data_IF_769816598166
#
_entry.id   IF_769816598166
#
_cell.length_a   1.000
_cell.length_b   1.000
_cell.length_c   1.000
_cell.angle_alpha   90.00
_cell.angle_beta   90.00
_cell.angle_gamma   90.00
#
_symmetry.space_group_name_H-M   'P 1'
#
loop_
_entity.id
_entity.type
_entity.pdbx_description
1 polymer ?
#
# COMPACT_ATOMS: atom_id res chain seq x y z
N UNK A 1 -9.29 -6.32 -21.01
CA UNK A 1 -9.37 -6.91 -19.27
C UNK A 1 -10.36 -8.06 -18.92
N UNK A 2 -9.90 -9.30 -18.57
CA UNK A 2 -10.47 -10.45 -18.23
C UNK A 2 -11.90 -9.74 -17.36
N UNK A 3 -13.02 -10.55 -17.29
CA UNK A 3 -13.92 -10.11 -16.20
C UNK A 3 -13.56 -10.33 -14.90
N UNK A 4 -12.63 -11.29 -14.74
CA UNK A 4 -12.16 -11.36 -12.87
C UNK A 4 -10.97 -10.25 -12.23
N UNK A 5 -9.87 -9.63 -13.59
CA UNK A 5 -8.94 -8.72 -13.21
C UNK A 5 -9.71 -7.51 -12.96
N UNK A 6 -11.07 -7.29 -13.50
CA UNK A 6 -11.50 -6.00 -13.00
C UNK A 6 -12.32 -6.26 -11.69
N UNK A 7 -12.62 -7.07 -11.26
CA UNK A 7 -13.42 -7.22 -9.84
C UNK A 7 -12.12 -7.34 -8.75
N UNK A 8 -10.80 -7.76 -8.85
CA UNK A 8 -9.90 -7.66 -8.29
C UNK A 8 -9.84 -6.53 -8.09
N UNK A 9 -9.07 -5.60 -8.85
CA UNK A 9 -9.13 -4.71 -8.90
C UNK A 9 -9.73 -3.11 -7.95
N UNK A 10 -11.34 -3.39 -8.69
CA UNK A 10 -12.22 -3.06 -8.02
C UNK A 10 -12.37 -3.11 -6.22
N UNK A 11 -12.09 -4.76 -5.44
CA UNK A 11 -11.68 -5.05 -4.46
C UNK A 11 -10.84 -4.33 -3.72
N UNK A 12 -9.69 -4.37 -4.33
CA UNK A 12 -8.39 -3.63 -3.98
C UNK A 12 -8.59 -2.29 -3.36
N UNK A 13 -9.52 -1.37 -4.33
CA UNK A 13 -9.44 0.02 -4.17
C UNK A 13 -10.71 0.09 -3.26
N UNK A 14 -11.41 -0.94 -3.06
CA UNK A 14 -12.62 -0.63 -1.90
C UNK A 14 -12.01 -1.25 -0.76
N UNK A 15 -11.40 -2.16 -0.49
CA UNK A 15 -10.54 -2.42 1.04
C UNK A 15 -9.62 -1.88 1.34
N UNK A 16 -9.05 -0.62 0.30
CA UNK A 16 -8.26 0.05 0.77
C UNK A 16 -8.64 1.60 1.79
N UNK A 17 -10.07 1.88 0.99
CA UNK A 17 -10.87 2.64 1.44
C UNK A 17 -11.51 2.67 2.90
N UNK A 18 -12.19 1.01 2.98
CA UNK A 18 -12.88 0.30 3.70
C UNK A 18 -12.16 0.45 5.05
N UNK A 19 -10.67 0.51 4.91
CA UNK A 19 -9.12 0.76 6.14
C UNK A 19 -9.21 1.88 6.91
N UNK A 20 -9.71 2.67 5.82
CA UNK A 20 -9.18 4.09 6.10
C UNK A 20 -10.86 4.88 6.83
N UNK A 21 -11.71 4.48 6.12
CA UNK A 21 -13.25 5.01 6.69
C UNK A 21 -14.00 3.93 6.11
N UNK A 22 -14.48 3.14 7.08
CA UNK A 22 -15.73 1.94 6.74
C UNK A 22 -16.72 2.48 6.33
N UNK A 23 -16.59 3.52 4.97
CA UNK A 23 -17.63 3.63 4.30
C UNK A 23 -16.95 4.11 2.77
N UNK A 24 -17.77 3.36 1.50
CA UNK A 24 -16.77 3.07 0.59
C UNK A 24 -17.40 4.41 -0.48
N UNK A 25 -16.65 5.22 -0.84
CA UNK A 25 -17.12 6.46 -2.37
C UNK A 25 -16.66 6.05 -3.61
N UNK A 26 -17.93 6.06 -4.14
CA UNK A 26 -17.92 5.72 -5.51
C UNK A 26 -17.32 6.55 -6.73
N UNK A 27 -17.52 7.68 -6.22
CA UNK A 27 -16.78 8.83 -6.89
C UNK A 27 -14.95 8.72 -6.52
N UNK A 28 -14.84 8.52 -5.55
CA UNK A 28 -13.45 7.72 -5.35
C UNK A 28 -12.94 6.89 -5.60
N UNK A 29 -13.53 5.68 -5.90
CA UNK A 29 -13.27 4.27 -6.28
C UNK A 29 -13.18 4.30 -8.49
N UNK A 30 -13.87 5.59 -8.87
CA UNK A 30 -13.61 6.23 -10.12
C UNK A 30 -12.12 6.84 -10.74
N UNK A 31 -12.03 7.49 -9.95
CA UNK A 31 -10.65 8.38 -9.60
C UNK A 31 -9.63 7.54 -9.92
N UNK A 32 -9.90 6.76 -8.96
CA UNK A 32 -8.65 5.50 -8.58
C UNK A 32 -8.50 4.65 -9.54
N UNK A 33 -9.47 4.51 -10.50
CA UNK A 33 -9.62 3.19 -11.87
C UNK A 33 -9.45 3.95 -12.63
N UNK A 34 -9.80 5.04 -13.11
CA UNK A 34 -9.88 6.14 -14.34
C UNK A 34 -11.00 5.47 -15.31
N UNK A 35 -12.31 5.29 -14.33
CA UNK A 35 -13.23 4.47 -15.24
C UNK A 35 -14.94 5.86 -14.58
N UNK A 36 -15.34 5.72 -15.47
CA UNK A 36 -16.81 6.57 -15.46
C UNK A 36 -17.66 5.92 -14.41
N UNK A 37 -18.49 6.64 -13.33
CA UNK A 37 -19.25 6.50 -12.37
C UNK A 37 -20.35 5.60 -12.93
N UNK A 38 -21.00 5.16 -14.14
CA UNK A 38 -21.59 4.33 -14.86
C UNK A 38 -21.14 3.15 -14.48
N UNK A 39 -19.80 3.06 -15.27
CA UNK A 39 -19.22 1.50 -14.77
C UNK A 39 -19.14 1.46 -13.41
N UNK A 40 -18.40 2.23 -12.50
CA UNK A 40 -18.40 2.09 -11.09
C UNK A 40 -19.83 1.44 -10.58
N UNK A 41 -20.79 2.22 -10.65
CA UNK A 41 -22.23 1.39 -10.56
C UNK A 41 -22.52 0.07 -11.08
N UNK A 42 -22.45 0.33 -12.37
CA UNK A 42 -22.53 -1.50 -12.76
C UNK A 42 -21.61 -2.70 -11.95
N UNK A 43 -20.85 -2.29 -11.97
CA UNK A 43 -19.24 -2.83 -10.92
C UNK A 43 -20.02 -3.30 -9.54
N UNK A 44 -20.53 -2.18 -9.11
CA UNK A 44 -21.30 -2.16 -7.41
C UNK A 44 -22.08 -3.09 -7.48
N UNK A 45 -23.17 -3.15 -8.22
CA UNK A 45 -24.73 -3.99 -8.36
C UNK A 45 -24.13 -5.41 -8.52
N UNK A 46 -23.16 -5.64 -9.23
CA UNK A 46 -22.33 -7.24 -9.20
C UNK A 46 -22.00 -7.67 -8.14
N UNK A 47 -20.70 -7.05 -7.81
CA UNK A 47 -19.95 -7.41 -6.85
C UNK A 47 -21.10 -7.44 -5.32
N UNK A 48 -22.57 -6.76 -5.06
CA UNK A 48 -23.17 -7.01 -4.08
C UNK A 48 -24.02 -8.70 -4.67
N UNK A 49 -24.45 -8.06 -5.99
CA UNK A 49 -24.91 -9.80 -6.52
C UNK A 49 -23.95 -11.26 -6.19
N UNK A 50 -22.50 -11.17 -6.07
CA UNK A 50 -21.94 -12.13 -5.52
C UNK A 50 -21.57 -12.22 -3.78
N UNK A 51 -22.18 -11.19 -3.48
CA UNK A 51 -22.24 -11.18 -1.97
C UNK A 51 -20.72 -11.01 -1.24
N UNK A 52 -20.02 -9.98 -2.16
CA UNK A 52 -18.65 -9.12 -1.80
C UNK A 52 -18.78 -8.10 -1.08
N UNK A 53 -20.26 -7.06 -1.46
CA UNK A 53 -20.62 -5.33 -0.80
C UNK A 53 -22.28 -5.57 -0.61
N UNK A 54 -21.99 -5.15 0.44
CA UNK A 54 -23.45 -4.69 0.95
C UNK A 54 -24.02 -3.37 0.25
N UNK A 55 -24.89 -3.30 -0.40
CA UNK A 55 -25.88 -2.42 -1.40
C UNK A 55 -26.85 -2.05 -0.62
N UNK A 56 -27.38 -0.83 -0.33
CA UNK A 56 -28.51 -0.40 -0.20
C UNK A 56 -28.62 1.11 -0.78
N UNK A 57 -29.99 1.16 -1.03
CA UNK A 57 -29.94 1.98 -1.59
C UNK A 57 -30.45 3.51 -0.45
N UNK A 58 -29.66 4.42 -0.89
CA UNK A 58 -29.48 5.47 0.24
C UNK A 58 -28.49 5.38 1.33
N UNK A 59 -27.80 4.17 1.13
CA UNK A 59 -27.02 3.62 2.77
C UNK A 59 -25.18 3.60 1.98
N UNK A 60 -24.00 3.90 2.90
CA UNK A 60 -23.33 3.91 2.29
C UNK A 60 -22.59 2.58 2.16
N UNK A 61 -22.06 2.28 0.67
CA UNK A 61 -21.59 1.02 0.46
C UNK A 61 -20.20 0.34 1.27
N UNK A 62 -20.58 -0.86 1.63
CA UNK A 62 -19.71 -1.22 2.77
C UNK A 62 -19.56 -3.23 2.25
N UNK A 63 -17.81 -3.04 2.40
CA UNK A 63 -17.68 -4.27 1.80
C UNK A 63 -17.97 -5.44 2.87
N UNK A 64 -18.15 -6.78 2.89
CA UNK A 64 -18.54 -7.90 3.35
C UNK A 64 -17.13 -8.28 3.81
N UNK A 65 -17.29 -9.43 5.04
CA UNK A 65 -16.22 -10.42 5.10
C UNK A 65 -15.55 -11.04 4.07
N UNK A 66 -17.15 -11.79 3.60
CA UNK A 66 -16.08 -12.18 2.12
C UNK A 66 -15.16 -11.20 1.08
N UNK A 67 -15.94 -10.19 1.07
CA UNK A 67 -15.25 -9.56 0.20
C UNK A 67 -13.72 -8.87 0.82
N UNK A 68 -13.80 -8.79 2.27
CA UNK A 68 -12.60 -8.28 2.61
C UNK A 68 -11.29 -9.11 2.83
N UNK A 69 -11.91 -10.97 2.91
CA UNK A 69 -10.98 -11.61 3.02
C UNK A 69 -10.42 -11.81 1.20
N UNK A 70 -11.27 -11.24 0.14
CA UNK A 70 -10.97 -11.78 -1.42
C UNK A 70 -9.56 -10.72 -1.81
N UNK A 71 -10.21 -9.36 -1.50
CA UNK A 71 -8.94 -8.20 -1.19
C UNK A 71 -8.12 -8.52 -0.76
N UNK A 72 -8.33 -9.17 0.27
CA UNK A 72 -7.21 -9.14 1.04
C UNK A 72 -5.85 -10.17 0.60
N UNK A 73 -5.99 -11.56 0.08
CA UNK A 73 -6.04 -12.19 -0.84
C UNK A 73 -5.25 -11.77 -1.98
N UNK A 74 -5.88 -10.94 -2.78
CA UNK A 74 -5.20 -10.57 -4.03
C UNK A 74 -3.87 -9.43 -3.44
N UNK A 75 -4.19 -8.48 -2.75
CA UNK A 75 -3.33 -7.91 -1.73
C UNK A 75 -1.95 -8.70 -1.57
N UNK A 76 -2.08 -10.21 -0.63
CA UNK A 76 -0.76 -10.77 -0.47
C UNK A 76 -0.67 -11.25 -1.80
N UNK A 77 -1.14 -11.57 -2.54
CA UNK A 77 -0.63 -12.25 -3.92
C UNK A 77 0.85 -10.88 -4.83
N UNK A 78 0.12 -9.69 -4.58
CA UNK A 78 0.61 -8.37 -4.41
C UNK A 78 1.84 -8.43 -3.97
N UNK A 79 2.06 -8.08 -3.08
CA UNK A 79 3.27 -7.90 -2.10
C UNK A 79 4.25 -8.74 -1.94
N UNK A 80 3.39 -10.29 -1.91
CA UNK A 80 4.50 -11.20 -1.88
C UNK A 80 5.41 -11.37 -3.44
N UNK A 81 4.61 -11.35 -4.76
CA UNK A 81 5.35 -10.59 -5.82
C UNK A 81 6.52 -9.58 -5.90
N UNK A 82 6.11 -8.87 -5.32
CA UNK A 82 6.82 -7.12 -5.42
C UNK A 82 8.07 -8.15 -4.35
N UNK A 83 7.81 -7.93 -3.05
CA UNK A 83 9.21 -8.60 -2.50
C UNK A 83 10.32 -10.25 -2.92
N UNK A 84 9.51 -10.99 -3.77
CA UNK A 84 9.91 -11.79 -4.44
C UNK A 84 11.28 -11.14 -5.96
N UNK A 85 10.70 -10.20 -6.20
CA UNK A 85 11.08 -9.89 -7.21
C UNK A 85 12.20 -8.77 -6.95
N UNK A 86 12.30 -8.31 -5.61
CA UNK A 86 13.43 -7.33 -4.53
C UNK A 86 14.28 -8.24 -4.26
N UNK A 87 13.92 -9.24 -3.14
CA UNK A 87 14.72 -10.43 -2.75
C UNK A 87 15.36 -11.19 -3.39
N UNK A 88 14.76 -11.79 -4.44
CA UNK A 88 15.43 -12.90 -5.19
C UNK A 88 15.66 -12.87 -6.73
N UNK A 89 15.22 -12.26 -7.20
CA UNK A 89 15.23 -11.25 -8.26
C UNK A 89 16.39 -9.64 -9.17
N UNK A 90 16.57 -9.38 -7.45
CA UNK A 90 17.49 -8.11 -7.85
C UNK A 90 17.04 -7.15 -7.83
N UNK A 91 15.45 -6.92 -7.89
CA UNK A 91 14.81 -5.39 -9.12
C UNK A 91 15.05 -4.35 -7.85
N UNK A 92 15.12 -3.40 -8.21
CA UNK A 92 14.49 -1.95 -7.47
C UNK A 92 13.49 -2.01 -7.13
N UNK A 93 12.91 -1.60 -5.89
CA UNK A 93 11.43 -1.76 -5.12
C UNK A 93 10.69 -0.51 -5.75
N UNK A 94 11.29 0.39 -6.99
CA UNK A 94 10.59 1.28 -7.64
C UNK A 94 9.95 0.99 -9.15
N UNK A 95 10.00 -0.69 -9.66
CA UNK A 95 10.06 -1.22 -10.72
C UNK A 95 9.14 -2.49 -10.82
N UNK A 96 8.98 -2.65 -9.12
CA UNK A 96 8.44 -3.95 -9.02
C UNK A 96 6.47 -3.91 -9.31
N UNK A 97 6.14 -2.73 -8.87
CA UNK A 97 4.68 -2.77 -9.03
C UNK A 97 3.94 -3.05 -9.97
N UNK A 98 4.51 -2.58 -11.43
CA UNK A 98 3.60 -2.98 -12.52
C UNK A 98 3.59 -4.47 -13.07
N UNK A 99 5.12 -5.10 -12.29
CA UNK A 99 4.82 -5.87 -12.84
C UNK A 99 4.05 -7.01 -11.91
N UNK A 100 4.35 -6.66 -10.38
CA UNK A 100 3.25 -7.15 -9.63
C UNK A 100 1.59 -7.23 -9.69
N UNK A 101 1.13 -6.01 -10.33
CA UNK A 101 0.06 -6.02 -11.11
C UNK A 101 -0.53 -6.66 -12.21
N UNK A 102 0.44 -6.93 -13.01
CA UNK A 102 0.14 -8.80 -13.79
C UNK A 102 0.05 -9.80 -13.41
N UNK A 103 1.12 -9.92 -12.16
CA UNK A 103 0.89 -10.97 -11.74
C UNK A 103 -0.01 -11.34 -10.62
N UNK A 104 -0.17 -10.69 -9.99
CA UNK A 104 -1.24 -11.10 -9.00
C UNK A 104 -2.62 -11.34 -9.13
N UNK A 105 -3.26 -11.57 -10.46
CA UNK A 105 -4.46 -12.31 -11.06
C UNK A 105 -4.04 -13.31 -11.24
N UNK A 106 -3.02 -14.28 -11.25
CA UNK A 106 -2.71 -15.29 -11.76
C UNK A 106 -3.70 -16.41 -10.47
N UNK A 107 -4.62 -17.07 -11.01
CA UNK A 107 -5.36 -18.40 -10.01
C UNK A 107 -4.67 -19.48 -9.72
N UNK A 108 -3.43 -19.62 -9.95
CA UNK A 108 -3.18 -20.42 -8.94
C UNK A 108 -2.31 -19.87 -7.71
N UNK A 109 -2.78 -20.75 -6.29
CA UNK A 109 -2.89 -20.55 -5.10
C UNK A 109 -1.57 -20.88 -4.79
N UNK A 110 -0.87 -22.02 -5.15
CA UNK A 110 0.16 -23.18 -5.48
C UNK A 110 1.41 -22.48 -6.06
N UNK A 111 1.56 -21.39 -6.41
CA UNK A 111 2.41 -20.27 -7.01
C UNK A 111 2.76 -19.07 -6.11
N UNK A 112 1.88 -18.88 -5.35
CA UNK A 112 2.01 -17.53 -4.45
C UNK A 112 2.34 -18.35 -3.46
N UNK A 113 1.74 -19.34 -2.84
CA UNK A 113 1.97 -20.48 -1.63
C UNK A 113 4.00 -20.48 -1.74
N UNK A 114 4.14 -21.58 -3.20
CA UNK A 114 6.00 -21.62 -2.90
C UNK A 114 6.66 -20.30 -2.70
N UNK A 115 6.32 -19.36 -3.54
CA UNK A 115 6.71 -17.83 -3.47
C UNK A 115 7.02 -17.25 -2.12
N UNK A 116 5.72 -17.46 -0.92
CA UNK A 116 5.76 -17.25 0.27
C UNK A 116 6.86 -18.51 1.01
N UNK A 117 6.71 -19.38 0.61
CA UNK A 117 7.71 -20.45 0.94
C UNK A 117 9.22 -20.04 1.12
N UNK A 118 9.32 -19.49 -0.37
CA UNK A 118 11.17 -19.39 -0.90
C UNK A 118 11.48 -17.94 -0.08
N UNK A 119 10.92 -17.21 0.16
CA UNK A 119 10.40 -15.66 1.30
C UNK A 119 11.03 -15.82 2.25
N UNK A 120 10.69 -16.99 3.08
CA UNK A 120 10.77 -17.55 4.32
C UNK A 120 9.82 -16.75 4.93
N UNK A 121 8.32 -16.63 4.76
CA UNK A 121 7.17 -16.27 5.32
C UNK A 121 7.36 -15.11 5.86
N UNK A 122 7.26 -13.66 4.92
CA UNK A 122 7.77 -12.30 5.35
C UNK A 122 6.30 -11.76 5.36
N UNK A 123 7.00 -10.72 6.54
CA UNK A 123 5.71 -10.46 7.30
C UNK A 123 5.04 -8.84 6.35
N UNK A 124 6.22 -8.40 5.78
CA UNK A 124 6.06 -7.01 4.95
C UNK A 124 6.42 -7.16 3.53
N UNK A 125 6.24 -5.95 2.88
CA UNK A 125 6.73 -5.89 1.65
C UNK A 125 7.87 -4.79 1.64
N UNK A 126 8.71 -4.88 0.44
CA UNK A 126 9.98 -4.06 -0.02
C UNK A 126 9.30 -2.43 0.95
N UNK A 127 8.40 -2.27 0.53
CA UNK A 127 7.76 -0.79 0.91
C UNK A 127 7.43 -0.80 2.38
N UNK A 128 7.45 -1.86 3.22
CA UNK A 128 7.31 -1.81 4.74
C UNK A 128 5.89 -1.94 4.63
N UNK A 129 4.95 -2.45 4.04
CA UNK A 129 3.64 -2.45 4.28
C UNK A 129 3.23 -4.44 4.62
N UNK A 130 2.24 -4.13 5.01
CA UNK A 130 2.01 -5.61 6.02
C UNK A 130 1.46 -6.73 4.40
N UNK A 131 2.08 -7.97 5.15
CA UNK A 131 1.55 -8.71 4.08
C UNK A 131 0.31 -9.43 4.77
N UNK A 132 -0.73 -9.55 4.15
CA UNK A 132 -1.98 -10.25 4.69
C UNK A 132 -1.59 -11.75 4.97
N UNK A 133 -1.75 -12.47 5.94
CA UNK A 133 -1.70 -13.69 6.04
C UNK A 133 -2.37 -14.69 4.65
N UNK A 134 -2.45 -15.92 5.27
CA UNK A 134 -3.20 -16.97 4.30
C UNK A 134 -4.77 -16.98 4.78
N UNK A 135 -4.99 -16.75 5.65
CA UNK A 135 -6.22 -16.54 6.12
C UNK A 135 -6.58 -15.16 6.05
N UNK A 136 -6.11 -13.95 5.24
CA UNK A 136 -6.46 -12.97 4.98
C UNK A 136 -6.43 -11.70 6.13
N UNK A 137 -5.87 -12.07 7.13
CA UNK A 137 -5.93 -11.05 8.17
C UNK A 137 -4.64 -10.22 8.13
N UNK A 138 -4.71 -8.67 8.40
CA UNK A 138 -3.84 -7.71 8.17
C UNK A 138 -3.19 -7.39 9.35
N UNK A 139 -1.92 -7.51 9.90
CA UNK A 139 -1.36 -7.15 10.73
C UNK A 139 -1.56 -5.18 11.56
N UNK A 140 -2.14 -4.83 12.16
CA UNK A 140 -1.94 -4.07 12.62
C UNK A 140 -0.87 -3.14 13.21
N UNK A 141 -0.43 -2.26 12.91
CA UNK A 141 0.95 -1.76 13.47
C UNK A 141 0.86 -0.12 13.49
N UNK A 142 0.82 0.90 14.06
CA UNK A 142 1.02 2.20 14.25
C UNK A 142 2.10 2.47 14.12
N UNK A 143 2.89 3.09 12.95
CA UNK A 143 3.60 3.34 12.95
C UNK A 143 3.59 5.68 12.97
N UNK A 144 4.47 6.45 13.21
CA UNK A 144 3.92 7.80 13.52
C UNK A 144 4.57 8.21 11.90
N UNK A 145 3.87 9.36 11.74
CA UNK A 145 4.63 9.62 10.34
C UNK A 145 6.06 10.91 10.48
N UNK A 146 6.69 10.96 9.68
CA UNK A 146 8.13 11.45 10.16
C UNK A 146 7.88 13.26 10.16
N UNK A 147 6.17 13.22 9.92
CA UNK A 147 6.31 15.18 9.82
C UNK A 147 5.28 15.09 11.08
N UNK A 148 5.36 13.98 12.10
CA UNK A 148 4.61 14.21 13.58
C UNK A 148 6.01 14.23 14.50
N UNK A 149 7.14 14.32 14.13
CA UNK A 149 8.33 13.83 14.61
C UNK A 149 8.72 15.36 15.21
N UNK A 150 9.30 15.48 16.35
CA UNK A 150 9.74 16.43 16.89
C UNK A 150 11.64 16.60 16.63
N UNK A 151 12.05 18.04 16.86
CA UNK A 151 13.67 17.96 17.58
C UNK A 151 14.08 17.20 18.18
N UNK A 152 15.45 17.03 18.17
CA UNK A 152 15.82 15.73 18.68
C UNK A 152 15.26 14.01 18.93
N UNK A 153 14.31 13.78 17.95
CA UNK A 153 13.78 12.97 18.14
C UNK A 153 14.56 11.73 16.90
N UNK A 154 15.03 10.66 17.71
CA UNK A 154 16.09 9.44 16.56
C UNK A 154 15.23 8.43 16.29
N UNK A 155 14.54 8.09 15.15
CA UNK A 155 13.60 7.67 14.41
C UNK A 155 14.24 6.19 13.46
N UNK A 156 12.91 5.36 13.51
CA UNK A 156 13.87 4.60 11.87
C UNK A 156 12.50 4.55 11.31
N UNK A 157 13.39 4.57 9.87
CA UNK A 157 12.10 4.07 8.83
C UNK A 157 11.57 3.24 8.56
N UNK A 158 10.42 2.77 8.56
CA UNK A 158 10.04 1.48 8.33
C UNK A 158 9.07 1.23 7.22
N UNK A 159 8.58 2.22 6.87
CA UNK A 159 7.35 1.86 6.17
C UNK A 159 6.91 3.24 5.40
N UNK A 160 5.97 3.29 3.98
CA UNK A 160 6.12 4.24 3.33
C UNK A 160 4.59 4.19 3.04
N UNK A 161 4.08 5.19 3.07
CA UNK A 161 2.09 5.32 2.93
C UNK A 161 1.44 5.36 1.81
N UNK A 162 1.99 6.31 0.44
CA UNK A 162 1.88 6.32 -0.60
C UNK A 162 2.93 6.74 -1.58
N UNK A 163 3.66 5.55 -2.10
CA UNK A 163 4.10 5.09 -3.05
C UNK A 163 4.10 5.85 -4.69
N UNK A 164 4.99 6.10 -5.61
CA UNK A 164 4.89 6.18 -7.13
C UNK A 164 6.41 6.10 -7.06
N UNK A 165 6.28 5.57 -8.05
CA UNK A 165 8.24 5.36 -9.02
C UNK A 165 8.77 6.56 -9.02
N UNK A 166 8.64 8.07 -9.31
CA UNK A 166 9.09 9.22 -8.89
C UNK A 166 9.35 9.38 -7.48
N UNK A 167 8.52 9.09 -6.75
CA UNK A 167 8.77 9.37 -5.28
C UNK A 167 9.93 8.16 -4.18
N UNK A 168 9.88 6.77 -5.14
CA UNK A 168 11.06 5.91 -4.87
C UNK A 168 12.29 5.84 -5.18
N UNK A 169 12.01 6.59 -6.56
CA UNK A 169 13.88 7.18 -7.02
C UNK A 169 14.00 8.54 -6.46
N UNK A 170 13.05 9.17 -6.10
CA UNK A 170 13.40 10.20 -4.97
C UNK A 170 14.52 9.86 -3.52
N UNK A 171 13.71 8.64 -3.43
CA UNK A 171 14.27 8.12 -1.91
C UNK A 171 15.51 7.95 -2.15
N UNK A 172 15.58 6.80 -3.52
CA UNK A 172 16.90 6.58 -4.00
C UNK A 172 18.29 7.27 -3.86
N UNK A 173 17.68 8.22 -4.58
CA UNK A 173 18.75 9.55 -4.70
C UNK A 173 19.29 10.13 -3.64
N UNK A 174 18.86 10.16 -2.44
CA UNK A 174 19.04 10.91 -1.10
C UNK A 174 19.74 9.46 0.35
N UNK A 175 19.33 7.77 -0.67
CA UNK A 175 20.16 7.01 0.33
C UNK A 175 19.08 6.74 1.19
N UNK A 176 17.73 7.12 0.89
CA UNK A 176 16.89 6.87 2.26
C UNK A 176 15.86 5.59 1.87
N UNK A 177 16.64 4.09 2.58
CA UNK A 177 15.77 3.13 2.36
C UNK A 177 15.29 3.04 3.87
N UNK A 178 14.14 1.71 3.70
CA UNK A 178 13.73 1.16 5.22
C UNK A 178 14.77 0.81 5.91
N UNK A 179 15.09 1.12 6.98
CA UNK A 179 15.74 0.77 8.17
C UNK A 179 17.06 1.43 8.32
N UNK A 180 16.72 2.71 7.53
CA UNK A 180 17.84 3.74 8.19
C UNK A 180 16.84 4.28 8.97
N UNK A 181 18.40 4.84 10.37
CA UNK A 181 17.91 5.60 11.06
C UNK A 181 17.79 7.02 10.82
N UNK A 182 17.15 8.24 11.31
CA UNK A 182 16.88 9.61 10.77
C UNK A 182 16.66 10.15 12.11
N UNK A 183 17.48 11.66 12.41
CA UNK A 183 17.85 12.71 13.34
C UNK A 183 16.76 13.39 12.99
N UNK A 184 15.82 13.52 13.71
CA UNK A 184 14.88 15.18 13.28
C UNK A 184 15.86 16.18 13.86
N UNK A 185 16.65 17.20 12.95
CA UNK A 185 17.36 18.05 13.88
C UNK A 185 16.48 19.57 13.80
N UNK A 186 15.78 19.69 12.85
CA UNK A 186 14.59 21.10 13.06
C UNK A 186 13.43 20.91 12.02
N UNK A 187 12.33 22.17 12.38
CA UNK A 187 11.23 21.83 11.79
C UNK A 187 10.58 23.25 11.51
N UNK A 188 10.70 23.73 10.05
CA UNK A 188 10.74 25.07 9.96
C UNK A 188 9.10 25.45 10.37
N UNK A 189 8.89 26.30 10.85
CA UNK A 189 7.45 26.91 11.53
C UNK A 189 6.49 27.27 10.26
N UNK A 190 6.67 27.80 9.17
CA UNK A 190 6.19 28.14 8.20
C UNK A 190 5.49 27.34 7.28
N UNK A 191 6.69 26.17 6.67
CA UNK A 191 6.12 25.36 5.48
C UNK A 191 6.38 23.86 5.69
N UNK A 192 6.71 23.80 7.04
CA UNK A 192 6.49 22.61 7.66
C UNK A 192 7.66 21.27 6.82
N UNK A 193 8.41 22.19 6.21
CA UNK A 193 9.95 21.38 5.99
C UNK A 193 10.59 20.94 7.01
N UNK A 194 11.76 19.88 7.09
CA UNK A 194 12.01 18.96 8.01
C UNK A 194 13.99 19.06 7.37
N UNK A 195 14.47 19.32 8.54
CA UNK A 195 15.97 19.42 8.62
C UNK A 195 16.23 18.24 9.45
N UNK A 196 16.99 17.07 8.87
CA UNK A 196 17.17 15.89 8.84
C UNK A 196 18.86 15.48 8.76
N UNK A 197 18.94 14.38 9.91
CA UNK A 197 20.05 14.06 9.80
C UNK A 197 20.29 12.00 9.46
N UNK A 198 20.86 11.64 8.46
CA UNK A 198 20.96 10.11 8.45
C UNK A 198 22.19 9.84 7.32
N UNK A 199 22.56 8.51 7.38
CA UNK A 199 23.89 8.37 6.74
C UNK A 199 25.16 8.98 7.14
N UNK A 200 25.27 10.02 7.97
CA UNK A 200 26.66 10.95 8.04
C UNK A 200 26.45 12.38 7.40
N UNK A 201 24.97 12.34 6.67
CA UNK A 201 24.61 13.69 6.15
C UNK A 201 23.24 14.37 6.16
N UNK A 202 23.52 15.70 5.96
CA UNK A 202 22.33 16.67 6.31
C UNK A 202 21.62 17.09 5.49
N UNK A 203 20.33 16.38 5.49
CA UNK A 203 19.53 16.84 4.10
C UNK A 203 18.31 17.81 4.83
N UNK A 204 17.49 18.58 3.81
CA UNK A 204 16.37 19.22 4.30
C UNK A 204 15.12 18.50 2.99
N UNK A 205 13.96 17.89 3.91
CA UNK A 205 12.85 17.02 3.70
C UNK A 205 12.01 17.86 3.48
N UNK A 206 11.26 17.84 2.38
CA UNK A 206 9.99 19.13 2.21
C UNK A 206 8.92 18.04 3.37
N UNK A 207 7.66 19.11 3.94
CA UNK A 207 6.25 18.68 4.56
C UNK A 207 5.71 17.17 3.62
N UNK A 208 5.89 17.35 2.19
CA UNK A 208 5.43 16.44 1.54
C UNK A 208 6.28 15.01 1.74
N UNK A 209 7.29 15.40 1.34
CA UNK A 209 8.37 14.13 1.36
C UNK A 209 8.17 13.62 3.21
N UNK A 210 7.98 14.47 4.00
CA UNK A 210 7.82 13.74 5.66
C UNK A 210 6.06 13.15 5.73
N UNK A 211 5.06 13.79 4.98
CA UNK A 211 3.81 12.92 5.54
C UNK A 211 3.93 11.73 4.76
N UNK A 212 5.03 11.15 3.50
CA UNK A 212 5.06 9.78 3.42
C UNK A 212 5.81 8.99 4.48
N UNK A 213 6.85 9.20 4.97
CA UNK A 213 7.13 8.77 5.73
C UNK A 213 7.28 8.07 6.74
N UNK A 214 6.63 6.60 7.16
CA UNK A 214 6.48 6.06 8.46
C UNK A 214 7.71 5.53 9.13
N UNK A 215 7.45 6.15 10.62
CA UNK A 215 8.83 5.58 11.27
C UNK A 215 8.18 4.99 12.57
N UNK A 216 8.99 4.81 13.51
CA UNK A 216 9.20 4.36 14.89
C UNK A 216 10.14 4.70 15.81
#
# INVERSE_FOLDING_TARGET
MNNSQSIENYLKVIFNQAIASDDVNTTSIAQALEVSLPSVNSMVKKLAGMGLLEYEKYKPLKITAKGKKMAAMIIRKHRLTEMYLVEKMGFGWEEVHEIAEQLEHIQSTAFFERMDEILGYPERDPHGSPIPTSTGEIATQKFRLLSDCQPEELVTLKALSKTSDEFLKYLNSKGLALGVEVEVLAVEPYDKNMTVSYGGQKEVLSALVCSKLLVS
#
